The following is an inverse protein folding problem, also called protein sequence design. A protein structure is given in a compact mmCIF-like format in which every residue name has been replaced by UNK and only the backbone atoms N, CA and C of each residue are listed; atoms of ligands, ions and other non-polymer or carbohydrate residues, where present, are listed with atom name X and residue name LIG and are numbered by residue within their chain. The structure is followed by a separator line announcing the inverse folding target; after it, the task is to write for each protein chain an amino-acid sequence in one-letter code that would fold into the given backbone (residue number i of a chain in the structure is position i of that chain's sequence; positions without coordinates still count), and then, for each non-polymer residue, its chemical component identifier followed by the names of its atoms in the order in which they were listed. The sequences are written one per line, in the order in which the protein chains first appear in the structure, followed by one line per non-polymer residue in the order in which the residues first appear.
data_IF_646121760054
#
_entry.id   IF_646121760054
#
_cell.length_a   1.000
_cell.length_b   1.000
_cell.length_c   1.000
_cell.angle_alpha   90.00
_cell.angle_beta   90.00
_cell.angle_gamma   90.00
#
_symmetry.space_group_name_H-M   'P 1'
#
loop_
_entity.id
_entity.type
_entity.pdbx_description
1 polymer ?
#
# COMPACT_ATOMS: atom_id res chain seq x y z
N UNK A 1 -65.73 -51.66 -5.98
CA UNK A 1 -64.65 -50.25 -7.00
C UNK A 1 -65.01 -49.16 -7.60
N UNK A 2 -65.24 -48.39 -6.25
CA UNK A 2 -65.50 -46.56 -6.47
C UNK A 2 -64.58 -46.35 -5.11
N UNK A 3 -64.75 -46.63 -4.10
CA UNK A 3 -64.39 -45.99 -2.68
C UNK A 3 -62.99 -46.20 -2.38
N UNK A 4 -62.11 -47.08 -2.75
CA UNK A 4 -60.71 -47.36 -2.97
C UNK A 4 -59.97 -46.56 -3.24
N UNK A 5 -60.28 -46.09 -4.87
CA UNK A 5 -59.77 -45.32 -5.73
C UNK A 5 -59.77 -43.69 -5.05
N UNK A 6 -60.94 -43.17 -4.40
CA UNK A 6 -60.95 -42.15 -3.84
C UNK A 6 -59.57 -41.61 -2.78
N UNK A 7 -59.42 -42.55 -1.95
CA UNK A 7 -58.88 -42.75 -0.92
C UNK A 7 -57.67 -42.52 -1.23
N UNK A 8 -56.82 -43.42 -2.37
CA UNK A 8 -55.82 -43.40 -2.77
C UNK A 8 -55.56 -42.25 -3.54
N UNK A 9 -56.27 -41.27 -4.30
CA UNK A 9 -56.18 -39.86 -4.81
C UNK A 9 -55.93 -38.76 -3.52
N UNK A 10 -56.63 -39.12 -2.27
CA UNK A 10 -56.28 -38.04 -1.25
C UNK A 10 -55.49 -38.13 -0.47
N UNK A 11 -54.76 -39.55 -0.35
CA UNK A 11 -54.15 -39.86 0.48
C UNK A 11 -52.51 -39.25 -0.68
N UNK A 12 -51.96 -39.62 -2.02
CA UNK A 12 -51.55 -38.62 -2.62
C UNK A 12 -51.10 -37.28 -2.68
N UNK A 13 -52.46 -36.74 -2.74
CA UNK A 13 -52.32 -35.32 -2.46
C UNK A 13 -51.61 -34.22 -1.04
N UNK A 14 -52.27 -35.47 -0.08
CA UNK A 14 -51.69 -34.81 1.19
C UNK A 14 -50.48 -34.90 1.24
N UNK A 15 -49.64 -36.08 0.56
CA UNK A 15 -48.26 -36.50 0.73
C UNK A 15 -47.55 -35.66 -0.51
N UNK A 16 -47.80 -34.72 -1.05
CA UNK A 16 -47.70 -33.68 -2.01
C UNK A 16 -47.63 -32.28 -0.80
N UNK A 17 -48.65 -32.06 -0.53
CA UNK A 17 -48.56 -30.49 0.74
C UNK A 17 -47.49 -30.95 1.60
N UNK A 18 -47.45 -31.59 1.87
CA UNK A 18 -45.98 -31.69 3.17
C UNK A 18 -44.63 -31.96 2.58
N UNK A 19 -44.56 -32.07 1.60
CA UNK A 19 -42.69 -32.04 0.49
C UNK A 19 -42.77 -30.29 -0.29
N UNK A 20 -43.48 -29.57 0.35
CA UNK A 20 -43.42 -28.38 -0.24
C UNK A 20 -43.14 -27.50 0.63
N UNK A 21 -43.42 -27.39 1.99
CA UNK A 21 -42.97 -26.80 3.55
C UNK A 21 -41.93 -26.84 3.69
N UNK A 22 -40.90 -28.09 3.07
CA UNK A 22 -39.81 -28.34 3.88
C UNK A 22 -38.39 -26.96 3.85
N UNK A 23 -38.96 -26.24 2.84
CA UNK A 23 -37.22 -25.71 2.44
C UNK A 23 -37.17 -24.45 3.05
N UNK A 24 -38.10 -23.78 3.56
CA UNK A 24 -37.59 -22.46 4.89
C UNK A 24 -37.14 -22.65 5.98
N UNK A 25 -37.85 -24.23 6.71
CA UNK A 25 -36.63 -24.50 7.66
C UNK A 25 -35.92 -24.96 8.26
N UNK A 26 -34.96 -26.07 7.12
CA UNK A 26 -33.72 -26.43 6.75
C UNK A 26 -32.65 -25.64 7.18
N UNK A 27 -33.02 -24.28 6.49
CA UNK A 27 -31.67 -23.63 6.67
C UNK A 27 -30.97 -22.75 7.85
N UNK A 28 -31.17 -23.02 8.82
CA UNK A 28 -30.94 -22.91 9.99
C UNK A 28 -30.27 -24.45 10.37
N UNK A 29 -30.17 -25.62 10.35
CA UNK A 29 -30.20 -27.14 10.86
C UNK A 29 -28.63 -27.65 10.22
N UNK A 30 -28.84 -27.47 8.90
CA UNK A 30 -27.30 -27.54 8.32
C UNK A 30 -26.32 -26.33 8.18
N UNK A 31 -26.54 -25.10 9.22
CA UNK A 31 -25.56 -24.23 9.48
C UNK A 31 -24.43 -25.07 10.12
N UNK A 32 -23.85 -25.85 9.96
CA UNK A 32 -22.82 -26.96 10.80
C UNK A 32 -21.72 -25.88 10.74
N UNK A 33 -20.64 -26.56 11.44
CA UNK A 33 -19.13 -25.90 11.87
C UNK A 33 -18.81 -25.05 10.57
N UNK A 34 -19.18 -25.65 9.16
CA UNK A 34 -18.66 -24.95 7.53
C UNK A 34 -19.24 -23.57 7.57
N UNK A 35 -20.66 -23.16 8.18
CA UNK A 35 -21.25 -22.13 8.05
C UNK A 35 -20.40 -20.95 8.55
N UNK A 36 -20.08 -21.38 9.94
CA UNK A 36 -19.57 -20.52 11.44
C UNK A 36 -17.94 -20.59 10.54
N UNK A 37 -17.66 -21.00 9.96
CA UNK A 37 -16.02 -21.34 9.66
C UNK A 37 -15.82 -20.51 7.97
N UNK A 38 -16.72 -20.66 7.55
CA UNK A 38 -17.08 -19.82 6.03
C UNK A 38 -17.43 -18.14 6.39
N UNK A 39 -17.46 -17.88 7.65
CA UNK A 39 -17.91 -16.74 7.90
C UNK A 39 -17.22 -16.17 8.82
N UNK A 40 -16.77 -17.21 9.63
CA UNK A 40 -14.54 -16.48 10.08
C UNK A 40 -13.80 -16.45 9.08
N UNK A 41 -13.92 -16.77 7.84
CA UNK A 41 -12.81 -16.02 7.17
C UNK A 41 -13.61 -14.77 6.09
N UNK A 42 -14.33 -14.73 5.99
CA UNK A 42 -14.97 -13.23 5.89
C UNK A 42 -14.42 -11.99 6.35
N UNK A 43 -14.34 -10.56 5.15
CA UNK A 43 -13.94 -9.59 5.92
C UNK A 43 -14.85 -8.67 7.29
N UNK A 44 -14.47 -8.83 8.27
CA UNK A 44 -15.15 -8.56 10.04
C UNK A 44 -15.85 -7.45 9.46
N UNK A 45 -17.37 -7.37 9.95
CA UNK A 45 -17.86 -6.60 9.84
C UNK A 45 -18.13 -5.16 10.82
N UNK A 46 -18.07 -4.00 10.12
CA UNK A 46 -17.61 -2.29 10.51
C UNK A 46 -18.43 -2.31 11.87
N UNK A 47 -17.74 -2.43 12.65
CA UNK A 47 -18.18 -2.20 14.20
C UNK A 47 -19.03 -0.30 14.30
N UNK A 48 -19.94 -0.42 15.24
CA UNK A 48 -20.39 1.10 15.46
C UNK A 48 -19.52 1.31 16.66
N UNK A 49 -19.16 2.84 16.51
CA UNK A 49 -18.40 3.39 17.80
C UNK A 49 -19.00 5.05 17.84
N UNK A 50 -18.50 5.59 19.23
CA UNK A 50 -18.95 6.85 19.10
C UNK A 50 -18.06 7.53 18.65
N UNK A 51 -17.53 8.64 17.63
CA UNK A 51 -16.58 8.56 16.75
C UNK A 51 -16.03 10.11 18.79
N UNK A 52 -14.91 10.17 18.60
CA UNK A 52 -14.29 10.83 20.12
C UNK A 52 -13.29 11.47 19.16
N UNK A 53 -13.04 11.93 18.42
CA UNK A 53 -12.33 12.83 16.78
C UNK A 53 -13.33 13.47 15.84
N UNK A 54 -13.65 14.25 15.28
CA UNK A 54 -14.32 14.67 13.98
C UNK A 54 -12.83 14.79 12.99
N UNK A 55 -13.78 14.22 11.37
CA UNK A 55 -12.78 14.53 10.72
C UNK A 55 -13.77 15.29 9.18
N UNK A 56 -12.96 15.94 8.33
CA UNK A 56 -13.21 16.62 7.69
C UNK A 56 -12.56 16.19 6.31
N UNK A 57 -13.68 15.97 5.30
CA UNK A 57 -13.34 16.28 3.64
C UNK A 57 -12.93 17.33 3.83
N UNK A 58 -11.69 17.44 2.50
CA UNK A 58 -11.52 18.92 2.26
C UNK A 58 -11.75 19.13 0.51
N UNK A 59 -11.36 18.29 0.18
CA UNK A 59 -11.18 17.98 -1.61
C UNK A 59 -11.29 16.63 -2.31
N UNK A 60 -11.61 16.29 -3.35
CA UNK A 60 -11.59 15.43 -3.73
C UNK A 60 -11.50 15.47 -5.30
N UNK A 61 -10.17 14.75 -5.99
CA UNK A 61 -9.52 15.07 -7.04
C UNK A 61 -9.88 13.46 -7.96
N UNK A 62 -10.14 13.06 -9.12
CA UNK A 62 -9.44 12.45 -9.85
C UNK A 62 -8.86 12.26 -10.86
N UNK A 63 -7.64 11.96 -11.09
CA UNK A 63 -6.20 11.94 -11.41
C UNK A 63 -6.19 11.07 -12.53
N UNK A 64 -7.13 10.72 -13.41
CA UNK A 64 -7.32 9.31 -14.49
C UNK A 64 -7.45 8.29 -14.02
N UNK A 65 -7.75 7.09 -15.04
CA UNK A 65 -8.47 5.77 -14.38
C UNK A 65 -6.94 4.80 -13.88
N UNK A 66 -7.33 4.54 -12.48
CA UNK A 66 -6.45 4.02 -11.56
C UNK A 66 -6.22 2.42 -12.23
N UNK A 67 -6.14 1.40 -11.84
CA UNK A 67 -5.74 -0.11 -12.15
C UNK A 67 -6.00 -0.84 -11.00
N UNK A 68 -7.11 -1.66 -10.54
CA UNK A 68 -7.34 -2.62 -9.28
C UNK A 68 -6.18 -3.83 -9.65
N UNK A 69 -6.39 -4.78 -10.51
CA UNK A 69 -6.16 -5.92 -10.86
C UNK A 69 -4.39 -5.90 -10.76
N UNK A 70 -3.33 -4.70 -11.19
CA UNK A 70 -2.04 -5.55 -11.48
C UNK A 70 -1.28 -5.15 -10.15
N UNK A 71 -2.04 -4.82 -9.35
CA UNK A 71 -1.71 -4.50 -7.56
C UNK A 71 -0.70 -3.10 -7.23
N UNK A 72 -0.32 -1.85 -8.10
CA UNK A 72 0.07 -1.26 -8.03
C UNK A 72 -0.37 -0.16 -7.18
N UNK A 73 0.70 -0.02 -6.14
CA UNK A 73 0.61 0.56 -4.89
C UNK A 73 0.50 2.83 -5.14
N UNK A 74 0.32 2.69 -6.29
CA UNK A 74 0.18 4.24 -6.81
C UNK A 74 -0.38 5.15 -5.34
N UNK A 75 0.63 6.16 -4.58
CA UNK A 75 -0.17 7.34 -4.27
C UNK A 75 0.42 8.62 -3.82
N UNK A 76 0.49 9.77 -3.98
CA UNK A 76 0.65 11.03 -4.39
C UNK A 76 1.85 11.04 -3.32
N UNK A 77 2.96 11.90 -4.27
CA UNK A 77 3.88 12.43 -3.51
C UNK A 77 3.53 14.27 -3.31
N UNK A 78 3.82 15.21 -1.98
CA UNK A 78 3.89 16.34 -1.42
C UNK A 78 5.13 16.96 -1.62
N UNK A 79 5.34 17.98 -2.38
CA UNK A 79 6.12 19.49 -2.54
C UNK A 79 5.86 20.91 -2.38
N UNK A 80 6.45 22.01 -1.63
CA UNK A 80 6.22 23.00 -1.98
C UNK A 80 4.92 23.33 -2.17
N UNK A 81 3.83 23.01 -1.11
CA UNK A 81 2.19 23.33 -1.05
C UNK A 81 1.28 22.55 -2.05
N UNK A 82 1.98 21.83 -2.83
CA UNK A 82 1.48 20.90 -4.08
C UNK A 82 1.62 19.13 -3.81
N UNK A 83 0.03 18.81 -4.46
CA UNK A 83 0.19 17.10 -4.60
C UNK A 83 0.32 16.68 -5.81
N UNK A 84 1.60 16.30 -5.74
CA UNK A 84 1.83 15.33 -7.53
C UNK A 84 1.30 13.74 -7.55
N UNK A 85 0.60 13.42 -8.42
CA UNK A 85 -0.03 12.29 -8.35
C UNK A 85 -0.39 12.11 -9.95
N UNK A 86 -0.38 10.77 -9.79
CA UNK A 86 -0.52 10.12 -11.48
C UNK A 86 -1.78 8.98 -11.21
N UNK A 87 -2.03 8.44 -12.33
CA UNK A 87 -3.10 7.69 -12.29
C UNK A 87 -2.44 6.36 -13.79
N UNK A 88 -2.79 5.39 -13.80
CA UNK A 88 -2.40 4.09 -15.02
C UNK A 88 -2.55 4.94 -16.25
N UNK A 89 -3.60 5.52 -16.28
CA UNK A 89 -3.95 6.04 -17.55
C UNK A 89 -4.29 7.41 -17.51
N UNK A 90 -3.65 8.73 -17.49
CA UNK A 90 -4.40 9.80 -17.28
C UNK A 90 -3.00 11.07 -17.43
N UNK A 91 -1.88 10.58 -16.83
CA UNK A 91 -1.09 11.15 -17.08
C UNK A 91 -0.30 11.89 -15.41
N UNK A 92 0.40 12.85 -15.25
CA UNK A 92 0.51 13.32 -13.84
C UNK A 92 -0.16 14.44 -13.86
N UNK A 93 -0.58 14.65 -12.57
CA UNK A 93 -0.98 16.13 -12.31
C UNK A 93 -0.57 16.62 -11.25
N UNK A 94 -0.52 17.81 -10.83
CA UNK A 94 0.00 18.85 -9.48
C UNK A 94 -1.24 19.46 -9.41
N UNK A 95 -1.68 19.26 -8.42
CA UNK A 95 -2.49 19.71 -7.45
C UNK A 95 -2.17 21.19 -6.61
N UNK A 96 -2.86 22.17 -6.04
CA UNK A 96 -2.61 22.66 -4.45
C UNK A 96 -3.67 21.96 -3.28
N UNK A 97 -2.48 21.56 -2.31
CA UNK A 97 -2.50 20.70 -1.32
C UNK A 97 -3.70 21.29 -0.73
N UNK A 98 -4.03 22.50 -0.68
CA UNK A 98 -5.29 23.27 0.34
C UNK A 98 -6.51 22.64 -0.52
N UNK A 99 -6.77 23.06 -1.55
CA UNK A 99 -7.92 23.01 -2.38
C UNK A 99 -8.33 21.98 -3.65
N UNK A 100 -7.17 21.39 -3.91
CA UNK A 100 -7.00 19.96 -4.56
C UNK A 100 -7.28 20.52 -6.34
N UNK A 101 -7.23 22.24 -6.43
CA UNK A 101 -7.11 22.51 -7.91
C UNK A 101 -6.01 21.92 -8.66
N UNK A 102 -6.16 21.87 -9.74
CA UNK A 102 -5.32 21.09 -10.74
C UNK A 102 -4.28 22.54 -11.11
N UNK A 103 -3.10 22.57 -10.43
CA UNK A 103 -1.86 23.33 -10.88
C UNK A 103 -1.51 23.29 -12.49
N UNK A 104 -1.30 21.83 -12.54
CA UNK A 104 -0.76 21.78 -14.17
C UNK A 104 -1.35 20.01 -14.77
N UNK A 105 -0.89 20.05 -15.76
CA UNK A 105 -1.04 17.99 -16.36
C UNK A 105 0.23 18.10 -17.28
N UNK A 106 0.82 16.68 -17.04
CA UNK A 106 1.50 16.36 -17.92
C UNK A 106 0.68 14.95 -18.47
N UNK A 107 0.89 14.96 -20.21
CA UNK A 107 0.09 13.79 -20.52
C UNK A 107 1.12 13.40 -21.43
N UNK A 108 1.48 11.63 -21.47
CA UNK A 108 2.43 11.14 -21.90
C UNK A 108 1.98 10.62 -22.90
N UNK A 109 2.99 10.74 -23.87
CA UNK A 109 3.07 10.68 -25.67
C UNK A 109 2.63 9.05 -25.38
N UNK A 110 1.98 8.68 -26.52
CA UNK A 110 1.62 7.35 -26.99
C UNK A 110 2.87 6.67 -26.91
N UNK A 111 2.98 5.20 -27.09
CA UNK A 111 3.72 4.55 -27.29
C UNK A 111 3.37 3.39 -28.69
N UNK A 112 4.39 3.51 -29.66
CA UNK A 112 4.36 2.69 -30.89
C UNK A 112 5.02 1.40 -30.82
N UNK A 113 4.57 0.77 -31.00
CA UNK A 113 4.80 -0.94 -31.48
C UNK A 113 4.26 -1.53 -32.29
N UNK A 114 4.52 -2.03 -33.39
CA UNK A 114 4.59 -2.45 -34.41
C UNK A 114 3.32 -2.13 -35.06
N UNK A 115 3.42 -0.85 -35.40
CA UNK A 115 2.44 0.49 -36.15
C UNK A 115 1.16 0.53 -35.49
N UNK A 116 1.40 0.00 -34.00
CA UNK A 116 0.01 0.19 -33.00
C UNK A 116 0.85 1.45 -31.90
N UNK A 117 -0.44 2.23 -31.41
CA UNK A 117 -0.70 3.30 -30.39
C UNK A 117 -0.85 2.75 -29.23
N UNK A 118 -0.67 2.45 -28.36
CA UNK A 118 -0.96 2.27 -26.95
C UNK A 118 -0.50 3.40 -25.84
N UNK A 119 -2.13 3.78 -24.98
CA UNK A 119 -1.69 4.38 -23.63
C UNK A 119 -0.65 3.92 -23.37
N UNK A 120 0.27 4.82 -22.85
CA UNK A 120 1.46 4.73 -21.76
C UNK A 120 0.68 4.29 -20.73
N UNK A 121 1.41 3.76 -19.43
CA UNK A 121 0.78 2.89 -18.20
C UNK A 121 1.81 3.34 -17.00
N UNK A 122 1.46 4.75 -16.73
CA UNK A 122 2.00 5.05 -15.57
C UNK A 122 2.24 4.07 -14.23
N UNK A 123 3.26 4.08 -13.95
CA UNK A 123 2.83 2.88 -12.62
C UNK A 123 3.68 3.12 -11.10
N UNK A 124 4.73 3.91 -11.75
CA UNK A 124 5.69 3.87 -10.15
C UNK A 124 5.52 5.77 -9.99
N UNK A 125 4.90 5.90 -8.83
CA UNK A 125 5.24 6.90 -8.39
C UNK A 125 3.72 7.98 -8.35
N UNK A 126 4.12 9.09 -8.11
CA UNK A 126 5.21 9.81 -8.37
C UNK A 126 6.40 10.12 -7.33
N UNK A 127 7.52 10.34 -7.72
CA UNK A 127 8.71 10.76 -6.70
C UNK A 127 8.81 12.23 -7.13
N UNK A 128 8.63 13.25 -5.88
CA UNK A 128 9.10 14.31 -5.98
C UNK A 128 10.53 15.04 -5.26
N UNK A 129 11.26 15.79 -5.62
CA UNK A 129 12.61 16.40 -5.22
C UNK A 129 13.04 17.31 -5.81
N UNK A 130 14.27 18.51 -5.77
CA UNK A 130 15.15 18.91 -6.31
C UNK A 130 14.60 19.17 -7.62
N UNK A 131 13.52 20.03 -7.33
CA UNK A 131 12.66 20.23 -8.87
C UNK A 131 12.42 19.65 -9.71
N UNK A 132 12.14 18.54 -9.37
CA UNK A 132 11.57 17.00 -10.41
C UNK A 132 10.69 16.58 -9.81
N UNK A 133 9.80 16.00 -10.68
CA UNK A 133 8.74 14.69 -10.44
C UNK A 133 9.14 14.08 -11.33
N UNK A 134 9.22 12.69 -10.96
CA UNK A 134 9.89 11.17 -11.68
C UNK A 134 8.81 9.93 -11.37
N UNK A 135 8.37 9.85 -12.69
CA UNK A 135 7.42 8.58 -12.53
C UNK A 135 7.77 7.61 -13.92
N UNK A 136 7.95 6.05 -12.91
CA UNK A 136 8.19 4.65 -13.77
C UNK A 136 6.98 4.07 -14.66
N UNK A 137 7.01 3.65 -15.36
CA UNK A 137 6.11 3.02 -16.42
C UNK A 137 5.94 1.55 -16.36
N UNK A 138 5.32 0.91 -16.99
CA UNK A 138 5.14 -0.37 -16.82
C UNK A 138 5.80 -0.84 -17.82
N UNK A 139 6.45 -0.21 -19.24
CA UNK A 139 6.90 -0.38 -19.89
C UNK A 139 8.69 -0.05 -19.66
N UNK A 140 9.09 0.01 -18.63
CA UNK A 140 10.37 0.26 -18.16
C UNK A 140 10.92 1.96 -18.16
N UNK A 141 10.30 2.67 -18.86
CA UNK A 141 10.67 4.20 -19.40
C UNK A 141 10.20 5.09 -17.65
N UNK A 142 11.55 5.82 -17.78
CA UNK A 142 11.50 6.83 -15.89
C UNK A 142 11.63 8.18 -16.72
N UNK A 143 10.09 8.77 -16.34
CA UNK A 143 10.18 10.08 -16.69
C UNK A 143 10.25 10.85 -15.64
N UNK A 144 11.40 11.77 -15.78
CA UNK A 144 11.28 13.62 -15.17
C UNK A 144 10.88 14.57 -16.35
N UNK A 145 10.11 15.26 -15.15
CA UNK A 145 8.99 16.25 -15.35
C UNK A 145 9.73 17.35 -14.45
N UNK A 146 9.51 18.84 -15.27
CA UNK A 146 10.08 20.20 -14.41
C UNK A 146 8.68 20.09 -13.00
N UNK A 147 8.98 20.12 -11.61
CA UNK A 147 8.08 20.34 -11.11
C UNK A 147 7.35 21.44 -10.77
N UNK A 148 7.49 22.56 -12.02
CA UNK A 148 6.84 23.82 -11.63
C UNK A 148 5.83 24.00 -12.59
N UNK A 149 5.99 23.19 -13.83
CA UNK A 149 5.45 23.22 -15.18
C UNK A 149 5.00 22.11 -15.63
N UNK A 150 5.49 21.20 -14.86
CA UNK A 150 5.00 19.40 -15.75
C UNK A 150 5.57 19.37 -17.11
N UNK A 151 6.47 20.33 -17.20
CA UNK A 151 7.48 20.07 -18.49
C UNK A 151 8.38 18.50 -18.62
N UNK A 152 8.49 17.75 -19.94
CA UNK A 152 9.63 16.64 -19.60
C UNK A 152 10.53 17.57 -19.81
N UNK A 153 11.51 16.52 -18.82
CA UNK A 153 13.52 17.32 -18.70
C UNK A 153 14.24 16.14 -19.73
N UNK A 154 13.42 15.10 -19.24
CA UNK A 154 14.56 13.79 -19.53
C UNK A 154 13.87 12.42 -19.70
N UNK A 155 14.07 11.62 -20.11
CA UNK A 155 13.94 10.21 -20.07
C UNK A 155 14.67 9.37 -20.29
N UNK A 156 14.63 8.58 -19.42
CA UNK A 156 15.60 7.11 -19.24
C UNK A 156 14.55 5.70 -19.46
N UNK A 157 15.25 4.80 -19.93
CA UNK A 157 14.91 3.41 -19.64
C UNK A 157 15.37 2.43 -19.17
N UNK A 158 15.01 1.31 -18.08
CA UNK A 158 15.01 0.06 -17.43
C UNK A 158 14.61 -0.79 -18.26
N UNK A 159 15.54 -1.89 -17.82
CA UNK A 159 14.95 -3.65 -18.28
C UNK A 159 13.30 -3.52 -18.12
N UNK A 160 13.50 -3.52 -17.39
CA UNK A 160 12.08 -3.79 -16.93
C UNK A 160 10.82 -2.71 -16.24
N UNK A 161 9.74 -2.88 -15.63
CA UNK A 161 8.62 -1.95 -15.17
C UNK A 161 9.20 -1.64 -14.00
N UNK A 162 8.48 -0.47 -13.43
CA UNK A 162 8.95 0.67 -12.52
C UNK A 162 7.69 0.61 -11.73
N UNK A 163 7.16 0.24 -10.81
CA UNK A 163 5.85 0.00 -10.00
C UNK A 163 6.47 0.75 -8.77
N UNK A 164 7.26 0.51 -8.58
CA UNK A 164 7.63 1.52 -6.91
C UNK A 164 7.81 3.05 -7.66
N UNK A 165 7.69 3.81 -6.64
CA UNK A 165 7.96 5.14 -6.98
C UNK A 165 9.74 5.82 -6.93
N UNK A 166 9.85 6.16 -7.07
CA UNK A 166 11.42 7.20 -7.70
C UNK A 166 11.67 7.54 -6.56
N UNK A 167 12.79 7.57 -6.19
CA UNK A 167 13.62 8.71 -4.89
C UNK A 167 14.13 9.26 -5.54
N UNK A 168 14.36 10.43 -5.18
CA UNK A 168 15.52 11.73 -5.66
C UNK A 168 16.09 12.21 -4.21
N UNK A 169 17.46 12.13 -4.40
CA UNK A 169 18.28 12.81 -3.41
C UNK A 169 19.56 13.12 -3.84
N UNK A 170 20.31 14.04 -3.62
CA UNK A 170 21.61 14.45 -3.37
C UNK A 170 21.89 14.46 -5.02
N UNK A 171 21.12 15.13 -6.36
CA UNK A 171 21.31 14.93 -7.40
C UNK A 171 21.12 13.79 -7.95
N UNK A 172 20.48 12.90 -7.44
CA UNK A 172 20.14 11.12 -7.75
C UNK A 172 18.92 11.23 -8.17
N UNK A 173 18.57 10.42 -9.31
CA UNK A 173 17.11 9.74 -9.36
C UNK A 173 17.36 8.01 -8.82
N UNK A 174 16.79 7.65 -7.89
CA UNK A 174 16.90 5.97 -7.50
C UNK A 174 15.86 5.41 -8.27
N UNK A 175 16.01 4.49 -9.19
CA UNK A 175 14.63 3.94 -9.78
C UNK A 175 14.85 2.18 -9.33
N UNK A 176 13.77 1.69 -9.00
CA UNK A 176 13.78 0.17 -8.39
C UNK A 176 12.70 -0.15 -9.55
N UNK A 177 13.50 -1.04 -10.47
CA UNK A 177 12.33 -2.07 -11.23
C UNK A 177 11.67 -3.48 -10.33
N UNK A 178 11.08 -3.81 -11.21
CA UNK A 178 10.25 -4.90 -10.97
C UNK A 178 11.21 -6.70 -10.59
N UNK A 179 12.01 -6.42 -11.22
CA UNK A 179 13.06 -7.38 -11.04
C UNK A 179 14.45 -7.18 -10.09
N UNK A 180 13.54 -6.28 -9.62
CA UNK A 180 14.95 -6.05 -7.64
C UNK A 180 15.75 -5.31 -8.34
N UNK A 181 16.33 -4.70 -9.03
CA UNK A 181 17.66 -3.80 -9.89
C UNK A 181 17.41 -2.38 -9.54
N UNK A 182 18.59 -1.72 -8.69
CA UNK A 182 18.68 -0.33 -8.41
C UNK A 182 19.28 0.19 -9.27
N UNK A 183 18.85 1.24 -9.83
CA UNK A 183 19.63 2.01 -10.96
C UNK A 183 19.36 3.30 -10.57
N UNK A 184 20.72 4.35 -10.13
CA UNK A 184 21.04 5.52 -10.29
C UNK A 184 21.07 6.54 -11.46
N UNK A 185 20.47 7.49 -11.71
CA UNK A 185 20.27 7.93 -12.93
C UNK A 185 20.65 9.72 -12.22
N UNK A 186 21.50 10.66 -13.35
CA UNK A 186 21.59 11.94 -12.85
C UNK A 186 20.23 12.98 -12.57
N UNK A 187 20.18 13.38 -12.00
CA UNK A 187 18.85 14.54 -11.75
C UNK A 187 18.62 15.66 -12.70
N UNK A 188 19.62 15.75 -13.23
CA UNK A 188 19.50 16.57 -14.17
C UNK A 188 20.07 16.63 -15.73
N UNK A 189 20.63 15.14 -16.11
CA UNK A 189 20.63 14.32 -17.34
C UNK A 189 20.21 13.59 -18.05
N UNK A 190 19.28 12.63 -16.31
CA UNK A 190 18.89 11.67 -16.89
C UNK A 190 20.12 10.40 -17.22
N UNK A 191 21.04 10.64 -17.07
CA UNK A 191 22.27 9.71 -17.42
C UNK A 191 22.26 8.73 -16.55
N UNK A 192 22.49 7.70 -17.00
CA UNK A 192 22.72 5.90 -15.72
C UNK A 192 23.75 6.60 -15.23
N UNK A 193 24.53 6.49 -13.78
CA UNK A 193 25.34 7.01 -12.76
C UNK A 193 25.55 5.25 -12.34
N UNK A 194 24.89 5.20 -12.11
CA UNK A 194 24.97 3.27 -11.69
C UNK A 194 24.03 2.29 -11.53
N UNK A 195 24.02 1.17 -11.29
CA UNK A 195 22.99 -0.10 -11.13
C UNK A 195 23.70 -1.04 -10.30
N UNK A 196 22.44 -1.38 -9.08
CA UNK A 196 23.14 -2.32 -8.77
C UNK A 196 21.82 -3.75 -8.65
N UNK A 197 22.11 -5.27 -8.77
CA UNK A 197 21.20 -6.24 -8.88
C UNK A 197 21.69 -7.11 -7.81
N UNK A 198 20.98 -7.33 -7.98
CA UNK A 198 21.17 -8.57 -6.91
C UNK A 198 19.98 -10.04 -7.52
N UNK A 199 20.64 -11.15 -6.61
CA UNK A 199 20.10 -12.23 -7.78
C UNK A 199 18.57 -12.72 -6.96
N UNK A 200 17.88 -12.27 -7.40
CA UNK A 200 16.17 -12.47 -6.43
C UNK A 200 15.71 -14.21 -6.64
N UNK A 201 14.69 -14.45 -5.73
CA UNK A 201 14.42 -15.77 -5.63
C UNK A 201 13.30 -16.33 -6.96
N UNK A 202 13.13 -17.38 -7.41
CA UNK A 202 12.26 -17.64 -8.57
C UNK A 202 10.85 -17.40 -8.94
N UNK A 203 10.16 -17.11 -7.47
CA UNK A 203 9.15 -16.20 -7.42
C UNK A 203 8.74 -15.15 -6.28
N UNK A 204 8.64 -13.80 -6.65
CA UNK A 204 8.88 -12.66 -5.80
C UNK A 204 7.34 -12.17 -5.69
N UNK A 205 6.18 -11.39 -4.69
CA UNK A 205 5.44 -10.44 -4.78
C UNK A 205 6.20 -9.25 -6.05
N UNK A 206 5.11 -8.87 -6.90
CA UNK A 206 5.77 -8.14 -7.74
C UNK A 206 6.51 -6.62 -6.33
N UNK A 207 7.63 -6.03 -6.79
CA UNK A 207 8.19 -5.32 -6.62
C UNK A 207 7.66 -3.86 -6.25
N UNK A 208 7.25 -3.81 -4.86
CA UNK A 208 6.37 -2.38 -4.89
C UNK A 208 6.46 -1.97 -3.77
N UNK A 209 7.96 -1.87 -3.23
CA UNK A 209 9.15 -1.30 -2.03
C UNK A 209 9.64 -0.15 -2.52
N UNK A 210 9.52 0.84 -1.90
CA UNK A 210 10.13 2.30 -2.34
C UNK A 210 10.91 2.40 -1.64
N UNK A 211 11.97 3.15 -2.35
CA UNK A 211 13.58 3.38 -2.43
C UNK A 211 13.65 4.40 -0.62
N UNK A 212 14.32 4.15 0.17
CA UNK A 212 14.37 5.24 1.32
C UNK A 212 15.88 5.85 1.08
N UNK A 213 16.18 7.25 1.39
CA UNK A 213 17.03 7.39 1.54
C UNK A 213 17.39 8.08 2.65
N UNK A 214 18.97 8.19 3.17
CA UNK A 214 19.80 8.70 4.02
C UNK A 214 21.24 9.44 3.38
N UNK A 215 21.65 10.16 4.44
CA UNK A 215 22.78 11.11 4.33
C UNK A 215 23.65 9.86 3.69
N UNK A 216 24.13 9.74 1.87
CA UNK A 216 25.27 8.91 1.71
C UNK A 216 24.74 7.93 1.19
N UNK A 217 23.54 7.23 1.96
CA UNK A 217 22.83 6.06 1.72
C UNK A 217 21.64 5.52 1.36
N UNK A 218 21.17 4.25 0.22
CA UNK A 218 20.20 4.12 0.30
C UNK A 218 19.44 2.57 0.59
N UNK A 219 18.40 2.73 1.26
CA UNK A 219 18.05 1.40 2.01
C UNK A 219 17.01 0.91 0.98
N UNK A 220 16.71 -0.25 0.87
CA UNK A 220 16.22 -1.14 -0.42
C UNK A 220 15.59 -2.36 0.27
N UNK A 221 14.04 -2.45 0.43
CA UNK A 221 13.82 -4.05 0.52
C UNK A 221 13.48 -4.82 -0.17
N UNK A 222 13.78 -6.05 0.09
CA UNK A 222 14.17 -6.59 -1.10
C UNK A 222 13.29 -7.91 -1.19
N UNK A 223 13.10 -8.63 -2.30
CA UNK A 223 12.01 -9.85 -2.30
C UNK A 223 12.50 -10.97 -1.96
N UNK A 224 13.69 -11.04 -1.50
CA UNK A 224 14.28 -12.01 -0.47
C UNK A 224 13.96 -12.23 1.23
N UNK A 225 12.78 -10.74 1.15
CA UNK A 225 12.65 -10.56 2.91
C UNK A 225 14.31 -10.50 3.84
N UNK A 226 15.12 -9.54 2.71
CA UNK A 226 16.28 -8.59 2.95
C UNK A 226 15.64 -7.08 3.13
N UNK A 227 16.73 -6.03 3.68
CA UNK A 227 16.89 -5.11 3.80
C UNK A 227 18.36 -4.66 3.16
N UNK A 228 18.60 -4.38 2.61
CA UNK A 228 20.38 -3.38 2.02
C UNK A 228 20.30 -2.44 1.81
N UNK A 229 21.18 -1.99 2.31
CA UNK A 229 22.05 -0.64 2.32
C UNK A 229 22.89 -0.64 1.05
N UNK A 230 22.89 0.35 0.19
CA UNK A 230 23.53 0.78 -1.03
C UNK A 230 24.64 2.15 -0.66
N UNK A 231 25.47 2.53 -0.70
CA UNK A 231 26.46 3.88 -0.97
C UNK A 231 25.75 4.65 -2.20
N UNK A 232 25.18 5.55 -1.81
CA UNK A 232 24.28 6.34 -2.35
C UNK A 232 25.01 6.82 -3.69
N UNK A 233 26.79 6.98 -4.15
CA UNK A 233 26.99 7.77 -5.21
C UNK A 233 27.90 6.59 -5.78
N UNK A 234 27.94 5.03 -5.60
CA UNK A 234 28.23 4.13 -6.65
C UNK A 234 27.52 2.76 -6.40
N UNK A 235 26.51 2.81 -5.76
CA UNK A 235 26.03 1.72 -5.46
C UNK A 235 26.08 0.47 -4.99
N UNK A 236 27.27 -0.05 -4.30
CA UNK A 236 28.45 -0.43 -3.69
C UNK A 236 27.50 -1.12 -2.36
N UNK A 237 27.12 -2.44 -1.81
CA UNK A 237 26.78 -2.42 -0.85
C UNK A 237 27.56 -1.90 0.53
N UNK A 238 26.42 -1.95 1.63
CA UNK A 238 27.04 -1.19 3.03
C UNK A 238 26.94 -2.39 3.62
N UNK A 239 25.34 -2.72 3.70
CA UNK A 239 24.93 -4.04 4.53
C UNK A 239 24.45 -4.62 4.25
N UNK A 240 23.61 -5.61 4.68
CA UNK A 240 23.06 -6.54 4.22
C UNK A 240 22.17 -6.97 5.66
N UNK A 241 20.52 -7.14 6.17
CA UNK A 241 20.13 -7.50 7.02
C UNK A 241 18.84 -8.39 6.64
N UNK A 242 18.62 -9.42 7.15
CA UNK A 242 17.10 -10.31 6.92
C UNK A 242 16.31 -10.01 7.93
N UNK A 243 15.31 -9.27 7.44
CA UNK A 243 14.16 -9.02 8.58
C UNK A 243 13.05 -10.17 9.13
N UNK A 244 13.11 -11.33 8.15
CA UNK A 244 12.42 -12.72 8.32
C UNK A 244 13.58 -13.60 7.85
N UNK A 245 13.00 -14.80 8.51
CA UNK A 245 13.63 -16.41 7.92
C UNK A 245 12.77 -16.77 6.65
N UNK A 246 12.96 -16.83 5.62
CA UNK A 246 12.28 -17.73 4.28
C UNK A 246 12.46 -19.12 4.57
N UNK A 247 11.32 -19.35 5.48
CA UNK A 247 10.97 -20.77 6.67
C UNK A 247 9.74 -20.93 5.56
N UNK A 248 9.62 -22.88 5.07
CA UNK A 248 9.02 -23.12 4.22
C UNK A 248 9.44 -24.18 3.42
N UNK A 249 8.05 -25.22 3.09
CA UNK A 249 8.32 -26.27 2.38
C UNK A 249 8.37 -26.07 0.82
N UNK A 250 7.37 -25.08 0.33
CA UNK A 250 6.35 -23.94 -0.94
C UNK A 250 7.45 -22.85 -0.78
N UNK A 251 7.75 -22.60 -2.13
CA UNK A 251 7.56 -21.21 -2.72
C UNK A 251 6.81 -20.08 -2.24
N UNK A 252 5.38 -20.54 -2.10
CA UNK A 252 4.45 -19.32 -1.43
C UNK A 252 5.05 -18.94 0.25
N UNK A 253 5.32 -20.27 0.71
CA UNK A 253 5.55 -20.72 2.95
C UNK A 253 6.61 -19.67 2.51
N UNK A 254 7.24 -19.49 1.51
CA UNK A 254 9.15 -19.04 1.53
C UNK A 254 8.95 -17.77 1.37
N UNK A 255 7.39 -16.88 1.28
CA UNK A 255 7.64 -15.68 0.63
C UNK A 255 8.13 -14.61 2.19
N UNK A 256 8.86 -13.42 1.59
CA UNK A 256 8.94 -12.91 3.10
C UNK A 256 9.39 -11.54 2.55
N UNK A 257 8.60 -10.85 1.84
CA UNK A 257 8.89 -9.90 0.93
C UNK A 257 8.46 -8.34 2.11
N UNK A 258 9.63 -7.19 1.59
CA UNK A 258 9.61 -6.42 2.30
C UNK A 258 8.97 -4.83 1.74
N UNK A 259 7.59 -5.12 1.48
CA UNK A 259 6.85 -4.58 0.61
C UNK A 259 6.66 -3.36 0.67
N UNK A 260 6.28 -2.99 2.19
CA UNK A 260 5.88 -1.31 3.12
C UNK A 260 7.24 -0.71 2.12
N UNK A 261 7.25 0.89 2.85
CA UNK A 261 7.82 1.78 2.74
C UNK A 261 8.99 1.41 4.20
N UNK A 262 10.52 1.52 4.17
CA UNK A 262 10.82 1.55 5.40
C UNK A 262 10.32 3.42 6.05
N UNK A 263 10.76 3.33 7.12
CA UNK A 263 10.77 4.81 7.97
C UNK A 263 12.14 5.09 8.42
N UNK A 264 12.36 5.72 7.98
CA UNK A 264 14.22 6.39 8.84
C UNK A 264 13.70 7.68 9.25
N UNK A 265 13.83 7.32 10.56
CA UNK A 265 13.12 8.72 11.38
C UNK A 265 14.88 8.95 12.73
N UNK A 266 15.42 10.27 12.47
CA UNK A 266 17.08 10.34 12.69
C UNK A 266 17.90 9.29 12.03
N UNK A 267 18.17 8.48 12.83
CA UNK A 267 19.26 7.59 12.22
C UNK A 267 18.60 6.02 12.65
N UNK A 268 17.66 5.81 12.91
CA UNK A 268 16.99 4.28 13.35
C UNK A 268 15.60 4.36 12.36
N UNK A 269 15.84 2.97 11.82
CA UNK A 269 15.30 2.83 10.32
C UNK A 269 14.34 1.95 10.69
N UNK A 270 12.91 1.51 10.47
CA UNK A 270 12.03 1.32 10.92
C UNK A 270 11.22 0.37 9.64
N UNK A 271 11.37 -1.02 9.08
CA UNK A 271 10.89 -1.50 8.39
C UNK A 271 9.93 -2.43 9.08
N UNK A 272 9.06 -3.13 8.06
CA UNK A 272 8.43 -4.72 8.31
C UNK A 272 8.15 -5.77 6.89
N UNK A 273 7.89 -6.78 7.37
CA UNK A 273 7.64 -7.94 5.96
C UNK A 273 6.71 -8.03 5.96
N UNK A 274 6.41 -9.05 4.78
CA UNK A 274 5.05 -10.17 4.65
C UNK A 274 4.71 -11.03 5.98
N UNK A 275 6.25 -11.88 6.96
CA UNK A 275 5.68 -12.86 7.69
C UNK A 275 5.63 -12.03 8.88
N UNK A 276 4.92 -10.54 9.10
CA UNK A 276 4.91 -10.41 10.32
C UNK A 276 5.64 -9.97 11.08
N UNK A 277 6.66 -9.43 10.55
CA UNK A 277 8.22 -9.19 11.35
C UNK A 277 8.31 -7.77 11.28
N UNK A 278 8.14 -7.35 12.32
CA UNK A 278 9.14 -6.02 12.68
C UNK A 278 10.43 -5.54 12.94
N UNK A 279 11.35 -4.90 12.59
CA UNK A 279 12.47 -4.28 12.86
C UNK A 279 12.72 -3.22 12.89
N UNK A 280 13.30 -2.69 14.16
CA UNK A 280 14.45 -1.46 14.06
C UNK A 280 15.59 -1.49 13.95
N UNK A 281 16.33 -0.99 13.31
CA UNK A 281 18.04 -0.91 13.13
C UNK A 281 18.56 0.30 13.17
N UNK A 282 19.72 0.26 13.28
CA UNK A 282 20.26 1.81 13.28
C UNK A 282 20.74 1.89 11.12
N UNK A 283 20.28 2.75 10.93
CA UNK A 283 20.47 2.80 9.19
C UNK A 283 21.76 2.55 8.97
N UNK A 284 22.43 3.54 9.91
CA UNK A 284 24.08 3.51 8.90
C UNK A 284 25.19 2.33 9.05
N UNK A 285 25.02 0.92 10.17
CA UNK A 285 25.33 0.06 10.33
C UNK A 285 24.53 -1.21 9.83
N UNK A 286 23.36 -0.85 9.79
CA UNK A 286 22.70 -2.57 9.58
C UNK A 286 22.14 -2.87 10.76
N UNK A 287 22.98 -2.37 12.15
CA UNK A 287 22.59 -3.40 13.65
C UNK A 287 20.91 -3.35 13.88
N UNK A 288 20.50 -4.45 13.98
CA UNK A 288 19.48 -4.62 14.79
C UNK A 288 19.16 -3.54 16.06
N UNK A 289 18.31 -3.30 16.26
CA UNK A 289 17.90 -2.51 17.56
C UNK A 289 16.76 -3.35 18.57
N UNK A 290 15.90 -3.77 17.73
CA UNK A 290 14.99 -4.80 18.27
C UNK A 290 13.98 -5.57 17.03
N UNK A 291 13.24 -6.58 17.40
CA UNK A 291 12.92 -7.65 16.48
C UNK A 291 11.27 -8.15 17.10
N UNK A 292 10.42 -8.13 16.22
CA UNK A 292 9.09 -8.32 16.96
C UNK A 292 8.25 -9.42 15.85
N UNK A 293 7.53 -9.99 16.33
CA UNK A 293 6.09 -10.95 15.17
C UNK A 293 5.41 -10.27 14.97
N UNK A 294 4.70 -8.77 15.21
CA UNK A 294 3.92 -8.16 15.00
C UNK A 294 4.47 -7.34 13.74
N UNK A 295 3.64 -7.28 12.00
CA UNK A 295 4.25 -6.81 10.95
C UNK A 295 3.11 -7.09 9.96
N UNK A 296 3.23 -6.57 8.68
CA UNK A 296 2.51 -7.02 7.63
C UNK A 296 3.07 -6.06 6.32
N UNK A 297 2.75 -6.05 5.10
CA UNK A 297 3.56 -5.76 3.90
C UNK A 297 2.77 -3.87 3.94
N UNK A 298 1.72 -3.61 4.91
CA UNK A 298 1.39 -2.16 4.66
C UNK A 298 2.39 -1.25 4.20
N UNK A 299 3.83 -1.44 5.49
CA UNK A 299 4.11 -0.37 6.10
C UNK A 299 4.39 0.46 6.96
N UNK A 300 5.32 1.45 8.15
CA UNK A 300 5.05 1.68 8.99
C UNK A 300 4.50 3.05 9.28
N UNK A 301 4.28 3.20 10.40
CA UNK A 301 3.49 4.82 10.94
C UNK A 301 5.03 4.82 12.25
N UNK A 302 5.58 5.80 12.20
CA UNK A 302 6.47 6.29 13.12
C UNK A 302 5.86 7.31 13.90
N UNK A 303 5.36 7.37 15.39
CA UNK A 303 5.35 8.88 15.90
C UNK A 303 6.74 9.03 17.06
N UNK A 304 6.60 10.17 17.93
CA UNK A 304 7.52 10.26 19.31
C UNK A 304 8.01 9.04 19.99
N UNK A 305 6.73 8.16 20.11
CA UNK A 305 7.28 7.31 21.16
C UNK A 305 6.37 6.14 21.09
N UNK A 306 5.37 5.95 19.91
CA UNK A 306 4.88 4.58 19.25
C UNK A 306 5.03 4.59 18.06
N UNK A 307 5.52 3.11 17.19
CA UNK A 307 5.88 2.79 16.12
C UNK A 307 4.59 1.75 16.14
N UNK A 308 3.80 2.09 14.65
CA UNK A 308 2.01 1.51 14.40
C UNK A 308 2.65 0.44 13.17
N UNK A 309 1.93 -0.74 13.51
CA UNK A 309 1.96 -1.36 12.13
C UNK A 309 0.22 -2.08 11.67
N UNK A 310 0.04 -2.80 10.90
CA UNK A 310 -0.98 -3.60 10.28
C UNK A 310 -0.31 -4.97 10.06
N UNK A 311 -0.94 -6.35 10.90
CA UNK A 311 -0.50 -7.01 10.19
C UNK A 311 -2.28 -7.77 9.03
N UNK A 312 -1.26 -9.28 8.40
CA UNK A 312 -2.01 -9.78 7.03
C UNK A 312 -3.40 -10.00 7.35
N UNK A 313 -3.84 -10.37 8.87
CA UNK A 313 -4.88 -10.87 10.00
C UNK A 313 -5.97 -9.55 9.92
N UNK A 314 -5.15 -8.09 9.65
CA UNK A 314 -6.11 -6.75 9.31
C UNK A 314 -5.96 -6.34 11.18
N UNK A 315 -5.02 -7.28 11.83
CA UNK A 315 -5.23 -6.18 13.03
C UNK A 315 -3.95 -4.84 13.15
N UNK A 316 -4.34 -4.11 13.80
CA UNK A 316 -3.57 -2.99 14.27
C UNK A 316 -2.35 -2.77 15.49
N UNK A 317 -1.15 -2.91 15.65
CA UNK A 317 -0.55 -2.92 16.69
C UNK A 317 0.11 -1.95 16.96
N UNK A 318 0.41 -1.04 18.40
CA UNK A 318 1.41 0.03 18.52
C UNK A 318 2.33 -0.69 19.33
N UNK A 319 3.31 -0.50 18.71
CA UNK A 319 4.54 -0.87 19.85
C UNK A 319 5.51 0.53 20.29
N UNK A 320 6.11 0.31 21.39
CA UNK A 320 7.28 0.89 21.93
C UNK A 320 8.45 1.20 20.93
N UNK A 321 8.51 2.47 20.64
CA UNK A 321 9.44 2.57 19.98
C UNK A 321 11.20 2.51 20.11
N UNK A 322 11.73 1.82 21.52
CA UNK A 322 12.46 1.78 21.74
C UNK A 322 13.04 0.72 21.95
N UNK A 323 11.57 -0.51 22.34
CA UNK A 323 11.78 -1.66 22.50
C UNK A 323 11.37 -2.53 21.65
N UNK A 324 10.40 -2.41 20.96
CA UNK A 324 9.24 -3.20 20.41
C UNK A 324 8.27 -3.73 20.65
N UNK A 325 8.09 -3.67 22.43
CA UNK A 325 6.81 -4.15 23.28
C UNK A 325 5.62 -3.71 22.79
N UNK A 326 4.90 -4.68 22.12
CA UNK A 326 3.33 -4.67 22.27
C UNK A 326 2.85 -3.67 22.93
N UNK A 327 2.24 -2.13 23.03
CA UNK A 327 1.67 -1.32 23.98
C UNK A 327 0.19 -1.63 24.05
N UNK A 328 -0.35 -2.23 22.82
CA UNK A 328 -2.26 -1.90 22.60
C UNK A 328 -2.27 -3.33 21.29
N UNK A 329 -3.26 -3.54 20.51
CA UNK A 329 -3.52 -3.87 19.33
C UNK A 329 -5.23 -4.27 19.09
N UNK A 330 -5.55 -3.80 17.82
CA UNK A 330 -6.49 -3.93 17.53
C UNK A 330 -7.08 -4.86 16.45
N UNK A 331 -8.28 -5.31 16.55
CA UNK A 331 -8.35 -6.51 15.96
C UNK A 331 -9.18 -6.15 15.11
N UNK A 332 -10.43 -5.02 15.30
CA UNK A 332 -11.91 -4.87 14.71
C UNK A 332 -11.93 -4.91 13.37
N UNK A 333 -10.36 -4.61 12.73
CA UNK A 333 -10.11 -4.29 10.95
C UNK A 333 -10.18 -5.78 10.75
N UNK A 334 -10.13 -7.00 11.08
CA UNK A 334 -9.87 -8.16 10.94
C UNK A 334 -10.22 -8.34 9.28
N UNK A 335 -9.52 -8.97 8.33
CA UNK A 335 -9.44 -9.53 6.85
C UNK A 335 -9.74 -8.52 5.75
N UNK A 336 -9.78 -6.87 5.89
CA UNK A 336 -10.06 -6.00 5.99
C UNK A 336 -9.18 -5.52 4.44
N UNK A 337 -7.99 -6.24 4.59
CA UNK A 337 -6.88 -5.82 3.24
C UNK A 337 -6.56 -4.64 3.89
N UNK A 338 -5.78 -4.26 4.75
CA UNK A 338 -5.40 -2.62 5.69
C UNK A 338 -4.30 -2.01 4.89
N UNK A 339 -4.19 -0.92 4.19
CA UNK A 339 -3.31 -0.20 3.73
C UNK A 339 -1.67 -0.13 5.15
N UNK A 340 -0.81 -0.10 4.16
CA UNK A 340 -0.17 0.84 5.73
C UNK A 340 -0.37 1.86 6.29
N UNK A 341 0.36 2.17 7.45
CA UNK A 341 -0.31 2.93 8.45
C UNK A 341 0.92 4.29 8.60
N UNK A 342 -0.14 5.23 8.57
CA UNK A 342 0.07 6.47 8.23
C UNK A 342 -0.61 7.46 9.90
N UNK A 343 0.36 8.51 10.45
CA UNK A 343 0.31 9.31 11.26
C UNK A 343 0.02 10.38 11.49
N UNK A 344 -1.31 11.03 11.66
CA UNK A 344 -2.17 12.65 11.71
C UNK A 344 -2.53 12.44 13.26
N UNK A 345 -1.53 13.72 13.69
CA UNK A 345 -1.59 14.09 15.66
C UNK A 345 -1.05 12.86 16.09
N UNK A 346 -2.29 12.29 16.97
CA UNK A 346 -2.44 11.76 18.45
C UNK A 346 -3.02 10.20 17.70
N UNK A 347 -3.04 10.28 16.15
CA UNK A 347 -4.04 9.23 15.27
C UNK A 347 -2.77 8.34 14.60
N UNK A 348 -2.95 6.85 14.54
CA UNK A 348 -2.64 5.92 13.64
C UNK A 348 -4.03 5.85 12.36
N UNK A 349 -3.35 6.14 10.90
CA UNK A 349 -4.11 5.71 10.25
C UNK A 349 -4.41 4.47 9.28
N UNK A 350 -5.14 4.26 9.12
CA UNK A 350 -5.00 2.81 7.98
C UNK A 350 -6.39 3.27 7.02
N UNK A 351 -5.83 2.41 5.94
CA UNK A 351 -7.04 2.19 4.65
C UNK A 351 -7.88 1.02 4.41
N UNK A 352 -8.72 0.75 4.11
CA UNK A 352 -9.41 -0.65 3.83
C UNK A 352 -9.93 -0.78 2.07
N UNK A 353 -10.22 -2.57 1.88
CA UNK A 353 -10.72 -2.81 0.66
C UNK A 353 -11.89 -2.19 0.07
N UNK A 354 -12.77 -1.07 0.98
CA UNK A 354 -13.71 -0.73 1.12
C UNK A 354 -14.15 1.10 0.47
N UNK A 355 -12.51 1.45 0.61
CA UNK A 355 -12.20 2.57 0.64
C UNK A 355 -12.86 3.78 1.33
N UNK A 356 -12.52 2.82 3.22
CA UNK A 356 -12.51 3.46 4.24
C UNK A 356 -11.41 3.82 4.82
N UNK A 357 -11.19 4.47 5.37
CA UNK A 357 -10.46 5.21 6.53
C UNK A 357 -10.32 4.96 7.96
N UNK A 358 -9.61 4.42 8.87
CA UNK A 358 -9.76 4.47 9.99
C UNK A 358 -8.65 5.22 10.66
N UNK A 359 -9.19 6.38 12.07
CA UNK A 359 -7.98 6.90 13.02
C UNK A 359 -8.15 6.08 14.03
N UNK A 360 -7.56 5.42 14.66
CA UNK A 360 -6.80 4.91 15.96
C UNK A 360 -5.88 5.74 17.24
N UNK A 361 -6.39 6.22 18.12
CA UNK A 361 -5.16 6.36 19.12
C UNK A 361 -3.95 6.00 19.15
N UNK A 362 -3.11 6.99 19.33
CA UNK A 362 -2.18 5.81 19.72
C UNK A 362 -1.35 5.77 20.86
N UNK A 363 -2.03 5.96 22.08
CA UNK A 363 -2.51 5.75 23.66
C UNK A 363 -3.11 4.37 23.39
N UNK A 364 -3.88 4.00 22.88
CA UNK A 364 -4.45 3.17 23.16
C UNK A 364 -5.00 1.71 22.10
N UNK A 365 -4.94 2.36 20.63
CA UNK A 365 -5.46 1.83 19.86
C UNK A 365 -6.95 1.59 19.57
N UNK A 366 -7.69 2.57 20.36
CA UNK A 366 -9.45 2.90 20.34
C UNK A 366 -9.70 3.30 18.68
N UNK A 367 -10.73 2.73 18.12
CA UNK A 367 -10.97 3.51 17.18
C UNK A 367 -11.83 4.93 17.40
N UNK A 368 -11.25 5.91 16.48
CA UNK A 368 -11.48 7.36 16.89
C UNK A 368 -11.87 8.07 16.03
N UNK A 369 -11.96 7.77 14.84
CA UNK A 369 -12.78 8.14 13.40
C UNK A 369 -12.87 6.96 12.40
N UNK A 370 -14.04 7.37 11.27
CA UNK A 370 -14.00 6.75 10.04
C UNK A 370 -14.59 7.43 9.19
N UNK A 371 -13.82 7.54 8.05
CA UNK A 371 -14.33 8.02 6.97
C UNK A 371 -13.97 7.87 5.72
N UNK A 372 -14.77 7.72 4.57
CA UNK A 372 -14.69 7.08 3.21
C UNK A 372 -14.29 7.82 2.48
N UNK A 373 -13.19 7.62 1.91
CA UNK A 373 -12.39 8.51 0.34
C UNK A 373 -12.98 7.72 -0.57
N UNK A 374 -13.61 6.71 -0.98
CA UNK A 374 -14.16 6.36 -2.17
C UNK A 374 -15.07 5.26 -1.86
N UNK A 375 -15.49 4.36 -3.15
CA UNK A 375 -16.20 2.99 -3.22
C UNK A 375 -15.03 1.97 -3.36
N UNK A 376 -13.76 2.36 -4.15
CA UNK A 376 -12.95 1.55 -4.40
C UNK A 376 -11.68 1.67 -3.59
N UNK A 377 -11.28 0.75 -3.78
CA UNK A 377 -9.83 0.10 -2.62
C UNK A 377 -8.81 0.98 -2.31
N UNK A 378 -8.68 0.54 -0.96
CA UNK A 378 -7.02 2.03 -0.50
C UNK A 378 -6.09 0.94 -0.70
N UNK A 379 -4.79 0.67 -1.12
CA UNK A 379 -3.59 -0.31 -1.84
C UNK A 379 -2.22 0.58 -0.92
N UNK A 380 -2.38 1.67 -1.14
CA UNK A 380 -0.73 2.36 -0.95
C UNK A 380 -1.32 2.72 0.76
N UNK A 381 -0.15 2.83 1.30
CA UNK A 381 0.42 3.78 2.89
C UNK A 381 -0.17 5.10 2.18
N UNK A 382 -1.44 5.78 3.18
CA UNK A 382 -1.90 7.08 3.15
C UNK A 382 -0.62 8.30 3.74
N UNK A 383 -0.60 9.43 3.05
CA UNK A 383 0.11 10.24 3.37
C UNK A 383 -0.31 11.37 4.59
N UNK A 384 0.55 12.15 5.37
CA UNK A 384 0.07 12.94 5.75
C UNK A 384 1.31 14.19 5.98
N UNK A 385 0.61 15.48 5.16
CA UNK A 385 1.57 16.77 5.50
C UNK A 385 0.47 17.90 5.75
N UNK A 386 1.12 18.93 6.54
CA UNK A 386 0.79 19.89 7.17
C UNK A 386 -0.55 19.87 8.27
N UNK A 387 -0.60 18.37 8.51
CA UNK A 387 -1.50 18.10 9.04
C UNK A 387 -2.83 17.55 8.34
N UNK A 388 -2.79 17.58 7.00
CA UNK A 388 -3.61 16.93 5.46
C UNK A 388 -3.24 15.45 5.71
N UNK A 389 -4.53 14.95 5.76
CA UNK A 389 -4.15 13.64 5.21
C UNK A 389 -4.47 13.14 3.73
N UNK A 390 -4.03 12.54 3.11
CA UNK A 390 -4.47 12.34 1.63
C UNK A 390 -4.34 11.06 1.06
N UNK A 391 -5.04 10.32 0.30
CA UNK A 391 -5.38 9.14 0.22
C UNK A 391 -5.54 9.00 -0.98
N UNK A 392 -4.79 8.03 -2.13
CA UNK A 392 -5.03 7.39 -3.36
C UNK A 392 -6.19 6.02 -3.59
N UNK A 393 -7.19 6.46 -3.91
CA UNK A 393 -7.59 4.93 -4.23
C UNK A 393 -7.17 4.32 -5.73
N UNK A 394 -7.68 2.96 -5.66
CA UNK A 394 -7.53 2.20 -7.12
C UNK A 394 -7.96 2.38 -8.31
N UNK A 395 -9.00 3.41 -8.31
CA UNK A 395 -10.00 4.05 -9.93
C UNK A 395 -9.30 5.17 -10.02
N UNK A 396 -8.11 6.08 -9.12
CA UNK A 396 -7.30 7.23 -9.30
C UNK A 396 -7.79 8.43 -9.28
N UNK A 397 -8.92 8.10 -7.83
CA UNK A 397 -9.13 9.41 -6.95
C UNK A 397 -8.52 9.83 -5.82
N UNK A 398 -7.68 11.31 -5.53
CA UNK A 398 -7.70 11.27 -4.34
C UNK A 398 -8.29 12.39 -3.98
N UNK A 399 -8.31 12.00 -2.16
CA UNK A 399 -9.20 12.45 -1.24
C UNK A 399 -8.39 13.15 -0.20
N UNK A 400 -8.42 14.22 0.01
CA UNK A 400 -7.95 15.03 1.49
C UNK A 400 -8.63 15.03 2.10
N UNK A 401 -8.06 14.64 3.92
CA UNK A 401 -8.96 14.98 4.98
C UNK A 401 -7.97 15.63 5.96
N UNK A 402 -8.74 16.18 6.88
CA UNK A 402 -8.22 16.91 8.47
C UNK A 402 -8.72 17.02 9.32
N UNK A 403 -8.46 16.63 10.44
CA UNK A 403 -9.08 16.99 11.76
C UNK A 403 -9.67 18.07 11.83
N UNK A 404 -10.67 17.71 12.62
CA UNK A 404 -11.18 19.26 13.00
C UNK A 404 -10.83 19.93 14.45
N UNK A 405 -10.30 21.23 14.42
CA UNK A 405 -10.04 21.97 15.41
C UNK A 405 -11.05 21.84 16.62
#
# INVERSE_FOLDING_TARGET
MKQVDMYKRIALIALMGVSLAGCSTVKGWFAGKDAAAKKAQEPAELVKFEPSVKVDKLWSTGVGKGEGHIGVRQRPAVADGKVYASAITGGVEALDLQTGKRVWEYKPKKEERNDRKFKQRLSGGPGVGEGLVVIGTLSGDVIALNQADGTEKWRAKVPNEVIAAPAIAQSLVLVRSNDGRVSAFDATTGERRWFHAEEGPTLSVRGNAPIVTGPGVVFVGNDSGTLSALALQDGRPLWEQAIGVPEGRTELERMSDVDGAPVLDGTTLYATSFKNETLALEGPSGRPLWTRDHGGAGGVGVSSSVVVVSDNAGSVWGLDKSSGAAMWSQAALARRSLTGVAIQGDYAVVGDYKGYLHWLKLSDGALAARARAGRDTLLAQPIVVDGILLVQNTDGDITAFRLAQ
#
